data_IF_324566887551
#
_entry.id   IF_324566887551
#
_cell.length_a   1.000
_cell.length_b   1.000
_cell.length_c   1.000
_cell.angle_alpha   90.00
_cell.angle_beta   90.00
_cell.angle_gamma   90.00
#
_symmetry.space_group_name_H-M   'P 1'
#
loop_
_entity.id
_entity.type
_entity.pdbx_description
1 polymer ?
#
# COMPACT_ATOMS: atom_id res chain seq x y z
N UNK A 1 9.55 4.87 24.27
CA UNK A 1 9.75 3.96 22.79
C UNK A 1 11.09 3.65 22.93
N UNK A 2 11.87 3.48 24.11
CA UNK A 2 13.31 2.83 24.10
C UNK A 2 13.49 1.08 23.87
N UNK A 3 12.30 0.38 23.77
CA UNK A 3 11.54 -1.12 24.33
C UNK A 3 12.27 -1.29 22.56
N UNK A 4 13.00 -1.73 22.78
CA UNK A 4 13.82 -2.32 21.41
C UNK A 4 12.55 -2.86 20.28
N UNK A 5 12.09 -3.76 20.35
CA UNK A 5 10.31 -4.82 20.38
C UNK A 5 9.82 -3.70 19.73
N UNK A 6 9.47 -2.78 20.18
CA UNK A 6 8.45 -1.23 19.86
C UNK A 6 9.18 -0.84 18.91
N UNK A 7 10.69 0.02 18.52
CA UNK A 7 11.43 0.39 17.59
C UNK A 7 11.52 -0.68 16.12
N UNK A 8 11.57 -2.01 16.38
CA UNK A 8 11.56 -2.72 15.30
C UNK A 8 10.11 -2.76 14.63
N UNK A 9 9.19 -2.78 15.93
CA UNK A 9 7.18 -2.55 14.95
C UNK A 9 7.65 -1.09 14.55
N UNK A 10 8.03 -0.46 15.10
CA UNK A 10 7.72 1.10 14.02
C UNK A 10 8.59 1.23 13.12
N UNK A 11 9.84 0.82 12.81
CA UNK A 11 10.61 0.83 11.87
C UNK A 11 10.02 -0.21 10.56
N UNK A 12 9.10 -1.00 11.26
CA UNK A 12 8.50 -1.88 10.00
C UNK A 12 7.69 -1.25 9.35
N UNK A 13 6.99 -0.67 10.27
CA UNK A 13 5.55 0.25 9.55
C UNK A 13 6.12 1.75 9.02
N UNK A 14 6.72 2.20 8.96
CA UNK A 14 8.00 3.31 8.34
C UNK A 14 8.09 2.72 7.13
N UNK A 15 8.90 1.82 6.70
CA UNK A 15 9.16 0.65 5.41
C UNK A 15 7.87 0.59 4.98
N UNK A 16 6.94 0.30 5.46
CA UNK A 16 5.60 -0.13 4.74
C UNK A 16 5.07 1.24 3.99
N UNK A 17 5.06 2.48 5.12
CA UNK A 17 5.01 3.26 4.39
C UNK A 17 5.50 4.10 2.95
N UNK A 18 7.01 4.19 3.55
CA UNK A 18 7.72 4.26 2.44
C UNK A 18 7.80 3.98 1.39
N UNK A 19 7.39 2.43 1.43
CA UNK A 19 7.27 1.33 0.05
C UNK A 19 6.15 2.08 -0.45
N UNK A 20 4.41 2.36 -0.06
CA UNK A 20 3.57 2.95 -0.58
C UNK A 20 3.50 4.09 -0.92
N UNK A 21 4.35 5.01 -0.48
CA UNK A 21 4.63 6.43 -1.21
C UNK A 21 5.31 6.74 -2.39
N UNK A 22 6.40 5.32 -2.32
CA UNK A 22 7.14 5.08 -3.52
C UNK A 22 6.13 4.81 -4.84
N UNK A 23 5.98 3.63 -4.62
CA UNK A 23 4.41 3.20 -5.57
C UNK A 23 3.33 4.20 -5.67
N UNK A 24 2.97 5.22 -5.00
CA UNK A 24 1.76 6.14 -5.08
C UNK A 24 2.72 7.15 -6.26
N UNK A 25 4.08 7.61 -5.71
CA UNK A 25 4.39 8.56 -6.49
C UNK A 25 4.66 8.37 -7.99
N UNK A 26 5.43 7.00 -8.15
CA UNK A 26 5.53 6.81 -9.21
C UNK A 26 4.21 6.10 -10.75
N UNK A 27 3.29 5.69 -9.32
CA UNK A 27 2.19 5.59 -10.43
C UNK A 27 1.01 7.51 -10.93
N UNK A 28 1.42 8.30 -10.23
CA UNK A 28 0.71 9.60 -10.68
C UNK A 28 2.07 9.99 -11.74
N UNK A 29 3.32 9.92 -11.03
CA UNK A 29 4.13 10.48 -12.49
C UNK A 29 3.81 9.58 -13.75
N UNK A 30 3.27 8.18 -14.12
CA UNK A 30 2.77 8.09 -14.69
C UNK A 30 1.37 8.17 -15.84
N UNK A 31 0.50 8.43 -14.66
CA UNK A 31 -1.12 8.95 -15.44
C UNK A 31 -0.98 10.67 -15.52
N UNK A 32 0.13 11.06 -15.17
CA UNK A 32 0.57 12.63 -15.18
C UNK A 32 1.48 13.23 -17.24
N UNK A 33 2.58 12.04 -17.27
CA UNK A 33 2.68 11.95 -18.54
C UNK A 33 1.52 10.59 -19.54
N UNK A 34 0.71 10.62 -18.99
CA UNK A 34 -0.02 9.13 -19.99
C UNK A 34 0.32 8.14 -20.13
N UNK A 35 1.60 7.87 -19.37
CA UNK A 35 2.09 5.76 -19.55
C UNK A 35 0.78 5.20 -19.25
N UNK A 36 1.23 3.66 -19.85
CA UNK A 36 0.08 2.94 -19.21
C UNK A 36 0.48 2.61 -17.66
N UNK A 37 -0.16 2.26 -16.88
CA UNK A 37 -0.17 1.98 -15.33
C UNK A 37 -0.85 1.65 -14.65
N UNK A 38 -1.97 0.20 -15.19
CA UNK A 38 -2.74 -0.44 -14.89
C UNK A 38 -2.52 -1.68 -13.92
N UNK A 39 -1.31 -2.22 -14.14
CA UNK A 39 -0.80 -2.77 -13.22
C UNK A 39 -0.14 -1.99 -11.84
N UNK A 40 0.67 -0.96 -12.25
CA UNK A 40 1.07 0.19 -10.79
C UNK A 40 -0.17 0.35 -10.05
N UNK A 41 -1.22 0.71 -10.39
CA UNK A 41 -2.61 1.31 -10.09
C UNK A 41 -3.10 -0.20 -9.04
N UNK A 42 -3.04 -1.11 -9.76
CA UNK A 42 -3.70 -2.34 -8.74
C UNK A 42 -2.19 -2.40 -7.64
N UNK A 43 -0.96 -2.43 -8.17
CA UNK A 43 -0.17 -2.86 -6.91
C UNK A 43 -0.09 -1.73 -6.22
N UNK A 44 -0.32 -0.47 -6.61
CA UNK A 44 -0.49 0.66 -5.48
C UNK A 44 -1.77 0.48 -4.41
N UNK A 45 -2.53 0.34 -5.10
CA UNK A 45 -3.81 -0.03 -4.22
C UNK A 45 -3.98 -1.07 -2.88
N UNK A 46 -3.22 -2.17 -3.32
CA UNK A 46 -2.55 -3.04 -2.70
C UNK A 46 -1.97 -2.70 -1.83
N UNK A 47 -1.08 -2.19 -1.95
CA UNK A 47 0.31 -1.81 -0.80
C UNK A 47 -0.39 -0.61 -0.05
N UNK A 48 -1.34 -0.12 -0.20
CA UNK A 48 -2.67 1.02 0.57
C UNK A 48 -3.00 0.10 1.49
N UNK A 49 -3.57 -1.10 0.94
CA UNK A 49 -4.42 -2.38 1.29
C UNK A 49 -3.55 -3.05 3.12
N UNK A 50 -2.59 -3.06 2.52
CA UNK A 50 -1.40 -3.96 3.53
C UNK A 50 -0.43 -2.87 4.33
N UNK A 51 -0.13 -2.03 4.03
CA UNK A 51 0.60 -0.60 4.98
C UNK A 51 -0.32 -0.41 5.82
N UNK A 52 -2.03 0.45 4.89
CA UNK A 52 -2.95 0.77 6.42
C UNK A 52 -3.38 -0.56 7.19
N UNK A 53 -3.35 -1.80 7.11
CA UNK A 53 -3.83 -2.78 8.28
C UNK A 53 -2.36 -2.76 8.80
N UNK A 54 -0.87 -3.17 8.63
CA UNK A 54 0.07 -2.99 8.86
C UNK A 54 0.52 -1.93 10.16
N UNK A 55 0.56 -0.66 9.81
CA UNK A 55 0.08 0.73 10.24
C UNK A 55 -0.73 0.68 11.36
N UNK A 56 -2.04 0.41 10.76
CA UNK A 56 -3.02 0.92 11.97
C UNK A 56 -3.34 -0.31 13.18
N UNK A 57 -3.00 -1.51 13.05
CA UNK A 57 -2.56 -2.94 13.82
C UNK A 57 -1.38 -2.12 14.69
N UNK A 58 -0.35 -2.15 14.43
CA UNK A 58 0.46 -1.65 15.00
C UNK A 58 0.79 -0.18 15.79
N UNK A 59 -0.02 0.44 15.44
CA UNK A 59 -0.91 1.75 16.23
C UNK A 59 -1.43 1.24 17.71
N UNK A 60 -2.30 0.64 16.80
CA UNK A 60 -3.49 0.25 17.98
C UNK A 60 -2.69 -0.60 19.25
N UNK A 61 -1.67 -1.37 18.95
CA UNK A 61 -1.15 -2.01 20.09
C UNK A 61 0.49 -1.57 20.97
N UNK A 62 0.66 -0.30 20.30
CA UNK A 62 2.05 0.71 20.39
C UNK A 62 0.89 1.40 21.82
N UNK A 63 -0.49 2.13 21.79
CA UNK A 63 -1.87 2.87 22.33
C UNK A 63 -2.04 1.81 23.80
N UNK A 64 -1.57 0.76 23.45
CA UNK A 64 -2.67 -0.41 24.26
C UNK A 64 -3.98 -0.04 24.66
N UNK A 65 -4.57 0.04 26.16
CA UNK A 65 -6.12 0.23 26.53
C UNK A 65 -6.27 1.55 25.99
N UNK A 66 -5.88 2.39 26.04
CA UNK A 66 -6.06 3.35 25.39
C UNK A 66 -6.60 3.44 23.87
N UNK A 67 -5.85 2.52 23.06
CA UNK A 67 -5.84 2.36 21.74
C UNK A 67 -7.73 2.33 21.10
N UNK A 68 -8.39 1.73 22.26
CA UNK A 68 -9.72 1.47 22.21
C UNK A 68 -10.47 2.51 22.63
N UNK A 69 -10.04 3.81 23.18
CA UNK A 69 -10.72 4.73 24.22
C UNK A 69 -11.39 5.30 22.91
N UNK A 70 -12.75 5.72 22.55
CA UNK A 70 -13.39 6.43 21.80
C UNK A 70 -13.18 8.34 21.81
N UNK A 71 -12.55 8.32 23.12
CA UNK A 71 -12.28 10.04 24.25
C UNK A 71 -10.51 10.35 22.77
N UNK A 72 -10.00 9.07 22.91
CA UNK A 72 -8.63 9.23 21.86
C UNK A 72 -8.85 9.18 20.34
N UNK A 73 -8.15 9.40 19.71
CA UNK A 73 -8.31 9.63 18.29
C UNK A 73 -7.80 8.04 17.31
N UNK A 74 -6.97 7.37 18.32
CA UNK A 74 -5.86 6.69 17.11
C UNK A 74 -7.04 5.46 16.94
N UNK A 75 -7.94 5.03 17.07
CA UNK A 75 -8.99 4.00 16.44
C UNK A 75 -10.06 4.48 15.26
N UNK A 76 -9.86 5.80 15.27
CA UNK A 76 -10.03 6.81 14.12
C UNK A 76 -9.74 6.10 12.88
N UNK A 77 -8.56 6.46 13.07
CA UNK A 77 -7.28 5.97 12.19
C UNK A 77 -7.27 4.32 11.23
N UNK A 78 -7.55 3.85 12.57
CA UNK A 78 -7.40 1.73 12.31
C UNK A 78 -8.66 2.10 11.49
N UNK A 79 -9.88 2.40 11.86
CA UNK A 79 -11.65 2.20 11.58
C UNK A 79 -11.32 2.93 9.55
N UNK A 80 -10.68 3.96 9.41
CA UNK A 80 -10.08 4.45 8.09
C UNK A 80 -9.76 3.92 7.23
N UNK A 81 -8.31 3.34 7.82
CA UNK A 81 -7.37 2.26 6.91
C UNK A 81 -8.20 1.21 6.89
N UNK A 82 -9.15 0.51 7.19
CA UNK A 82 -9.91 -0.35 7.17
C UNK A 82 -11.39 -0.55 6.33
N UNK A 83 -11.45 0.90 6.02
CA UNK A 83 -12.65 1.15 5.37
C UNK A 83 -11.75 1.28 3.71
N UNK A 84 -10.56 1.66 3.73
CA UNK A 84 -10.00 2.46 2.33
C UNK A 84 -9.58 1.38 1.94
N UNK A 85 -9.20 0.16 2.71
CA UNK A 85 -8.61 -1.34 2.08
C UNK A 85 -10.03 -2.25 1.86
N UNK A 86 -11.17 -1.82 1.85
CA UNK A 86 -12.05 -2.64 1.37
C UNK A 86 -12.66 -2.01 0.07
N UNK A 87 -12.72 -0.75 -0.02
CA UNK A 87 -13.26 -0.06 -0.94
C UNK A 87 -13.35 -0.82 -2.29
N UNK A 88 -11.74 -1.64 -3.24
CA UNK A 88 -11.51 -1.79 -4.19
C UNK A 88 -11.46 -3.51 -3.96
N UNK A 89 -12.60 -4.14 -2.92
CA UNK A 89 -12.77 -5.86 -3.01
C UNK A 89 -11.47 -6.29 -2.25
N UNK A 90 -11.17 -5.20 -1.14
CA UNK A 90 -9.77 -5.98 -0.20
C UNK A 90 -8.29 -6.65 -1.17
N UNK A 91 -7.66 -7.05 -0.16
CA UNK A 91 -6.16 -7.40 -0.58
C UNK A 91 -6.58 -8.31 -1.70
N UNK A 92 -7.43 -9.48 -1.49
CA UNK A 92 -7.27 -10.95 -2.15
C UNK A 92 -7.58 -10.36 -4.12
N UNK A 93 -9.37 -9.32 -4.06
CA UNK A 93 -9.77 -8.75 -4.94
C UNK A 93 -8.10 -8.01 -5.86
N UNK A 94 -7.85 -7.37 -5.50
CA UNK A 94 -6.84 -6.62 -5.71
C UNK A 94 -5.38 -7.24 -6.71
N UNK A 95 -5.50 -8.50 -5.29
CA UNK A 95 -4.31 -9.32 -6.08
C UNK A 95 -4.63 -10.14 -6.88
N UNK A 96 -6.13 -10.86 -7.31
CA UNK A 96 -6.33 -11.17 -8.61
C UNK A 96 -6.30 -10.13 -9.57
N UNK A 97 -7.16 -8.85 -9.42
CA UNK A 97 -6.92 -8.23 -10.77
C UNK A 97 -5.52 -8.22 -11.25
N UNK A 98 -4.53 -7.61 -10.30
CA UNK A 98 -3.33 -7.71 -10.52
C UNK A 98 -2.63 -9.17 -11.78
N UNK A 99 -2.97 -10.43 -11.12
CA UNK A 99 -2.67 -10.99 -11.36
C UNK A 99 -2.99 -11.17 -13.18
N UNK A 100 -4.38 -10.94 -13.18
CA UNK A 100 -4.90 -11.03 -14.63
C UNK A 100 -3.92 -10.18 -15.53
N UNK A 101 -3.71 -8.94 -15.18
CA UNK A 101 -2.89 -7.81 -15.78
C UNK A 101 -1.66 -8.36 -16.53
N UNK A 102 -0.85 -9.24 -15.03
CA UNK A 102 0.16 -9.66 -15.30
C UNK A 102 0.44 -10.42 -16.43
N UNK A 103 -0.47 -11.34 -16.25
CA UNK A 103 -0.47 -12.46 -17.12
C UNK A 103 -0.90 -12.32 -18.48
N UNK A 104 -1.58 -11.14 -18.65
CA UNK A 104 -1.76 -10.59 -20.01
C UNK A 104 -0.88 -10.08 -20.77
N UNK A 105 0.42 -9.39 -19.98
CA UNK A 105 0.95 -8.47 -20.64
C UNK A 105 2.64 -9.32 -21.10
N UNK A 106 3.25 -9.80 -21.50
CA UNK A 106 4.47 -10.52 -21.34
C UNK A 106 5.72 -9.58 -21.52
N UNK A 107 5.16 -8.26 -22.02
CA UNK A 107 6.61 -7.11 -21.45
C UNK A 107 6.58 -6.24 -20.58
N UNK A 108 6.43 -6.88 -19.61
CA UNK A 108 6.32 -6.12 -17.98
C UNK A 108 7.74 -6.20 -17.51
N UNK A 109 8.37 -5.43 -16.79
CA UNK A 109 9.65 -5.55 -16.56
C UNK A 109 10.55 -4.76 -17.81
N UNK A 110 10.06 -3.51 -18.64
CA UNK A 110 10.46 -3.20 -19.39
C UNK A 110 11.72 -2.47 -19.74
N UNK A 111 12.47 -1.85 -17.86
CA UNK A 111 13.38 -1.04 -17.73
C UNK A 111 15.03 -1.40 -18.31
N UNK A 112 14.77 -2.76 -19.08
CA UNK A 112 16.21 -3.21 -19.55
C UNK A 112 15.98 -3.50 -20.62
N UNK A 113 14.89 -4.09 -21.75
CA UNK A 113 14.60 -4.51 -22.44
C UNK A 113 13.23 -3.36 -23.77
N UNK A 114 12.99 -2.48 -23.51
CA UNK A 114 12.06 -1.63 -24.14
C UNK A 114 11.84 -0.14 -23.83
N UNK A 115 11.77 0.60 -25.10
CA UNK A 115 11.38 2.30 -24.71
C UNK A 115 9.95 1.77 -23.22
N UNK A 116 10.07 2.92 -22.79
CA UNK A 116 8.80 3.24 -21.57
C UNK A 116 7.52 3.47 -22.47
N UNK A 117 7.68 4.26 -24.14
CA UNK A 117 6.62 3.88 -24.44
C UNK A 117 5.87 2.64 -25.51
N UNK A 118 6.80 1.98 -25.09
CA UNK A 118 6.35 0.38 -25.61
C UNK A 118 5.66 -0.52 -24.68
N UNK A 119 5.80 -0.30 -23.27
CA UNK A 119 4.87 -0.60 -22.12
C UNK A 119 3.60 -0.72 -22.60
N UNK A 120 3.16 -1.46 -23.23
CA UNK A 120 1.13 -1.64 -23.38
C UNK A 120 1.09 -2.34 -22.39
#
# INVERSE_FOLDING_TARGET
GTFQAVQMTMADTKIALEALRSNLWQLCYRLDNGLACEHEAYATAWHATDAGHKIGHAAQHVHGGFGVDVSYIIFRYLYWSRAISLNLGGSPALLAKLGDVLSANNNLGWKYNLDESDAK
#
